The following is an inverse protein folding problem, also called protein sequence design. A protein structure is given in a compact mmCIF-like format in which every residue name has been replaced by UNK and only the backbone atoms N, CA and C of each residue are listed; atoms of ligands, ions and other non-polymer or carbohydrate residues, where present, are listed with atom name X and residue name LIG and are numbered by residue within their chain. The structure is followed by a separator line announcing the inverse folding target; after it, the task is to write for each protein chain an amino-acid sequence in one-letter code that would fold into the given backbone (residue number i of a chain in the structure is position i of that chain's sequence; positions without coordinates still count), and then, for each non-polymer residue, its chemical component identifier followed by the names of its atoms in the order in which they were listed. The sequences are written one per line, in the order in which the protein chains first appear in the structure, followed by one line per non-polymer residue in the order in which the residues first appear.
data_IF_981729842264
#
_entry.id   IF_981729842264
#
_cell.length_a   1.000
_cell.length_b   1.000
_cell.length_c   1.000
_cell.angle_alpha   90.00
_cell.angle_beta   90.00
_cell.angle_gamma   90.00
#
_symmetry.space_group_name_H-M   'P 1'
#
loop_
_entity.id
_entity.type
_entity.pdbx_description
1 polymer ?
#
# COMPACT_ATOMS: atom_id res chain seq x y z
N UNK A 1 17.71 48.50 8.94
CA UNK A 1 16.76 47.50 9.38
C UNK A 1 16.54 45.83 9.34
N UNK A 2 17.28 45.36 10.28
CA UNK A 2 16.96 44.23 9.48
C UNK A 2 16.22 43.32 9.90
N UNK A 3 15.34 42.87 8.86
CA UNK A 3 14.12 41.92 8.95
C UNK A 3 14.77 40.62 9.60
N UNK A 4 14.24 39.95 10.74
CA UNK A 4 13.85 39.39 11.60
C UNK A 4 13.23 37.90 11.24
N UNK A 5 13.46 37.12 10.02
CA UNK A 5 12.64 35.86 10.10
C UNK A 5 12.63 35.06 11.32
N UNK A 6 11.17 34.90 11.47
CA UNK A 6 10.73 34.33 12.33
C UNK A 6 10.72 32.79 12.17
N UNK A 7 11.34 31.80 12.76
CA UNK A 7 11.59 30.31 12.29
C UNK A 7 10.28 29.90 13.62
N UNK A 8 9.39 30.01 13.25
CA UNK A 8 8.81 28.74 14.26
C UNK A 8 8.00 27.88 13.22
N UNK A 9 9.17 26.70 13.05
CA UNK A 9 8.45 25.50 12.71
C UNK A 9 8.00 25.13 14.02
N UNK A 10 6.70 24.77 14.64
CA UNK A 10 6.09 24.28 15.55
C UNK A 10 6.61 22.74 15.38
N UNK A 11 7.56 21.83 16.01
CA UNK A 11 7.45 20.66 15.86
C UNK A 11 6.28 19.75 17.29
N UNK A 12 5.69 19.59 16.15
CA UNK A 12 4.59 18.90 16.51
C UNK A 12 4.89 17.71 17.07
N UNK A 13 5.28 17.87 18.90
CA UNK A 13 5.99 16.57 18.95
C UNK A 13 4.24 15.73 19.92
N UNK A 14 4.07 14.11 19.63
CA UNK A 14 2.58 13.83 20.18
C UNK A 14 2.44 14.38 21.34
N UNK A 15 1.25 14.46 22.05
CA UNK A 15 1.23 14.35 23.70
C UNK A 15 1.09 13.23 24.03
N UNK A 16 1.68 13.15 25.41
CA UNK A 16 2.01 12.37 26.59
C UNK A 16 0.66 10.71 26.32
N UNK A 17 -0.40 11.35 26.22
CA UNK A 17 -1.28 10.56 26.37
C UNK A 17 -1.45 9.88 24.79
N UNK A 18 -0.62 9.92 23.60
CA UNK A 18 -0.75 9.43 22.24
C UNK A 18 0.64 8.89 22.62
N UNK A 19 1.55 8.93 23.22
CA UNK A 19 3.05 7.93 23.25
C UNK A 19 2.89 7.08 24.25
N UNK A 20 1.81 6.82 25.29
CA UNK A 20 1.69 6.00 26.03
C UNK A 20 0.49 5.24 25.60
N UNK A 21 -0.14 5.13 24.97
CA UNK A 21 -1.33 4.18 23.98
C UNK A 21 -0.42 3.93 22.69
N UNK A 22 0.44 4.64 22.34
CA UNK A 22 1.46 4.04 21.26
C UNK A 22 2.23 2.57 21.98
N UNK A 23 2.98 3.26 23.30
CA UNK A 23 3.62 1.93 23.45
C UNK A 23 2.74 1.30 24.02
N UNK A 24 1.57 1.09 24.74
CA UNK A 24 0.56 0.40 25.38
C UNK A 24 0.42 -0.88 24.11
N UNK A 25 0.56 -0.26 22.62
CA UNK A 25 -0.31 -0.77 21.36
C UNK A 25 1.18 -1.94 20.94
N UNK A 26 2.20 -0.99 21.03
CA UNK A 26 3.41 -1.84 20.76
C UNK A 26 3.83 -3.10 21.67
N UNK A 27 3.55 -3.23 23.16
CA UNK A 27 3.76 -4.02 24.08
C UNK A 27 3.16 -4.76 23.64
N UNK A 28 1.69 -4.59 23.09
CA UNK A 28 0.51 -5.36 23.37
C UNK A 28 0.40 -6.50 21.71
N UNK A 29 0.98 -6.18 20.82
CA UNK A 29 1.55 -7.29 19.54
C UNK A 29 2.65 -7.98 19.52
N UNK A 30 3.61 -7.30 20.34
CA UNK A 30 4.81 -7.72 20.78
C UNK A 30 4.47 -8.77 21.26
N UNK A 31 3.87 -9.12 22.63
CA UNK A 31 3.72 -10.04 23.61
C UNK A 31 3.13 -11.45 22.79
N UNK A 32 2.69 -10.90 21.58
CA UNK A 32 2.15 -11.99 20.54
C UNK A 32 2.87 -12.71 19.81
N UNK A 33 3.93 -12.49 19.58
CA UNK A 33 4.80 -13.42 18.81
C UNK A 33 5.44 -14.73 19.81
N UNK A 34 5.65 -15.41 18.82
CA UNK A 34 6.21 -16.92 19.34
C UNK A 34 7.79 -16.53 19.31
N UNK A 35 7.90 -16.86 20.56
CA UNK A 35 9.33 -17.17 21.20
C UNK A 35 10.08 -18.68 21.25
N UNK A 36 11.36 -18.79 21.58
CA UNK A 36 11.94 -19.99 21.86
C UNK A 36 12.11 -19.93 23.75
N UNK A 37 12.56 -20.55 24.06
CA UNK A 37 13.48 -20.66 25.73
C UNK A 37 14.10 -19.68 26.12
N UNK A 38 14.34 -19.41 25.77
CA UNK A 38 15.74 -17.84 25.46
C UNK A 38 15.14 -16.69 25.33
N UNK A 39 14.01 -16.75 25.12
CA UNK A 39 13.02 -15.29 24.79
C UNK A 39 13.76 -14.34 23.74
N UNK A 40 13.89 -15.34 22.70
CA UNK A 40 14.34 -15.02 21.03
C UNK A 40 13.21 -15.13 20.35
N UNK A 41 12.64 -14.55 19.39
CA UNK A 41 12.10 -14.52 18.50
C UNK A 41 12.32 -15.72 17.64
N UNK A 42 11.38 -16.44 17.23
CA UNK A 42 11.72 -18.18 16.51
C UNK A 42 11.21 -17.65 15.03
N UNK A 43 12.53 -17.79 14.56
CA UNK A 43 12.84 -17.17 13.04
C UNK A 43 12.03 -18.12 12.21
N UNK A 44 12.02 -19.55 12.31
CA UNK A 44 11.17 -20.81 11.41
C UNK A 44 9.62 -20.33 11.77
N UNK A 45 9.05 -19.18 11.88
CA UNK A 45 7.26 -19.08 12.06
C UNK A 45 6.80 -17.72 11.21
N UNK A 46 6.39 -18.37 10.10
CA UNK A 46 5.70 -17.17 8.93
C UNK A 46 4.82 -16.75 10.25
N UNK A 47 4.09 -16.64 11.11
CA UNK A 47 3.23 -15.74 11.99
C UNK A 47 3.39 -14.95 12.12
N UNK A 48 5.60 -15.21 13.26
CA UNK A 48 5.88 -13.98 13.51
C UNK A 48 6.64 -12.94 12.83
N UNK A 49 6.97 -13.37 10.91
CA UNK A 49 6.64 -12.21 9.93
C UNK A 49 5.83 -11.64 9.76
N UNK A 50 4.36 -12.04 9.61
CA UNK A 50 3.35 -11.61 9.62
C UNK A 50 3.26 -10.79 10.62
N UNK A 51 3.10 -10.84 11.73
CA UNK A 51 2.99 -10.00 13.08
C UNK A 51 3.76 -9.06 12.90
N UNK A 52 4.77 -9.14 12.41
CA UNK A 52 6.21 -7.85 12.35
C UNK A 52 5.64 -7.10 11.39
N UNK A 53 5.48 -7.17 9.59
CA UNK A 53 4.71 -7.13 8.80
C UNK A 53 3.55 -6.18 8.81
N UNK A 54 2.54 -6.55 9.51
CA UNK A 54 1.00 -6.12 10.30
C UNK A 54 1.05 -4.89 10.88
N UNK A 55 2.28 -5.14 12.27
CA UNK A 55 2.07 -3.79 13.26
C UNK A 55 3.33 -3.05 13.41
N UNK A 56 4.10 -3.30 12.75
CA UNK A 56 5.70 -2.10 12.78
C UNK A 56 4.93 -0.81 12.19
N UNK A 57 5.25 -0.07 12.76
CA UNK A 57 5.04 1.16 11.92
C UNK A 57 5.51 1.33 10.93
N UNK A 58 6.44 1.22 10.47
CA UNK A 58 7.22 1.36 9.07
C UNK A 58 6.35 0.41 8.11
N UNK A 59 6.05 -0.65 8.69
CA UNK A 59 6.00 -1.83 7.44
C UNK A 59 4.16 -1.90 7.54
N UNK A 60 3.75 -1.42 8.07
CA UNK A 60 2.09 -1.54 8.35
C UNK A 60 1.37 -1.09 7.20
N UNK A 61 0.43 -1.14 6.84
CA UNK A 61 0.09 -1.15 5.62
C UNK A 61 0.64 -0.50 4.31
N UNK A 62 1.59 -1.11 4.52
CA UNK A 62 2.94 -0.85 2.78
C UNK A 62 3.17 -1.48 1.75
N UNK A 63 2.13 -2.79 2.49
CA UNK A 63 2.18 -4.24 1.57
C UNK A 63 0.54 -4.65 0.92
N UNK A 64 0.45 -4.26 -0.36
CA UNK A 64 -0.97 -4.87 -1.06
C UNK A 64 -0.82 -5.57 -2.64
N UNK A 65 -1.96 -6.26 -2.38
CA UNK A 65 -2.42 -6.94 -3.52
C UNK A 65 -3.28 -6.31 -4.73
N UNK A 66 -2.92 -5.86 -5.65
CA UNK A 66 -3.38 -4.79 -7.09
C UNK A 66 -3.93 -5.98 -7.43
N UNK A 67 -5.58 -6.84 -7.48
CA UNK A 67 -6.51 -7.17 -8.46
C UNK A 67 -6.73 -7.38 -9.50
N UNK A 68 -6.35 -6.03 -9.78
CA UNK A 68 -6.00 -5.91 -11.37
C UNK A 68 -4.69 -5.87 -12.48
N UNK A 69 -3.92 -5.58 -11.66
CA UNK A 69 -2.85 -6.23 -12.43
C UNK A 69 -2.00 -7.54 -11.97
N UNK A 70 -2.66 -7.99 -10.98
CA UNK A 70 -2.31 -9.36 -10.76
C UNK A 70 -0.76 -9.38 -9.64
N UNK A 71 -0.21 -8.67 -9.35
CA UNK A 71 0.81 -7.89 -9.03
C UNK A 71 0.76 -7.50 -7.00
N UNK A 72 1.57 -7.79 -6.51
CA UNK A 72 2.05 -6.73 -5.06
C UNK A 72 2.54 -5.87 -5.23
N UNK A 73 2.07 -5.08 -4.77
CA UNK A 73 2.66 -3.21 -4.36
C UNK A 73 3.04 -3.06 -3.26
N UNK A 74 4.06 -2.05 -3.23
CA UNK A 74 4.18 -1.23 -2.13
C UNK A 74 3.37 0.33 -2.23
N UNK A 75 2.19 0.30 -1.46
CA UNK A 75 1.51 1.54 -1.85
C UNK A 75 2.00 2.72 -0.87
N UNK A 76 2.98 3.16 -0.20
CA UNK A 76 3.69 4.50 -0.16
C UNK A 76 4.87 4.24 -0.31
N UNK A 77 5.54 5.38 0.27
CA UNK A 77 7.02 5.62 0.22
C UNK A 77 7.90 5.02 1.83
N UNK A 78 8.48 4.36 1.65
CA UNK A 78 8.91 3.34 3.08
C UNK A 78 10.36 3.79 3.31
N UNK A 79 10.77 4.04 4.66
CA UNK A 79 11.98 4.42 4.58
C UNK A 79 13.17 3.31 4.56
N UNK A 80 12.56 1.96 4.93
CA UNK A 80 13.25 0.87 5.38
C UNK A 80 13.95 0.59 3.78
N UNK A 81 13.67 0.74 1.94
CA UNK A 81 14.13 0.46 1.73
C UNK A 81 14.76 1.98 0.88
N UNK A 82 13.98 3.11 1.05
CA UNK A 82 14.81 4.33 0.36
C UNK A 82 13.57 4.26 -1.03
N UNK A 83 12.46 4.02 -1.34
CA UNK A 83 11.75 3.36 -2.70
C UNK A 83 10.71 4.24 -2.11
N UNK A 84 10.24 4.86 -3.74
CA UNK A 84 8.57 5.31 -3.47
C UNK A 84 7.50 3.89 -4.11
N UNK A 85 6.68 4.26 -3.62
CA UNK A 85 5.27 3.18 -4.01
C UNK A 85 5.29 2.89 -5.87
N UNK A 86 4.92 1.43 -5.80
CA UNK A 86 5.17 0.96 -6.85
C UNK A 86 4.88 -0.41 -7.02
N UNK A 87 5.30 -1.09 -7.92
CA UNK A 87 5.18 -2.82 -7.81
C UNK A 87 6.68 -2.97 -7.39
N UNK A 88 6.08 -4.29 -6.29
CA UNK A 88 6.74 -5.21 -5.81
C UNK A 88 8.06 -5.77 -6.36
N UNK A 89 9.23 -5.65 -6.21
CA UNK A 89 10.56 -6.52 -6.52
C UNK A 89 10.73 -7.25 -5.49
N UNK A 90 11.70 -8.06 -6.54
CA UNK A 90 12.45 -9.39 -5.65
C UNK A 90 13.29 -8.87 -4.34
N UNK A 91 14.33 -7.68 -4.91
CA UNK A 91 15.23 -7.34 -3.96
C UNK A 91 14.79 -6.49 -2.80
N UNK A 92 12.85 -6.04 -2.96
CA UNK A 92 12.62 -5.99 -1.66
C UNK A 92 12.55 -6.57 -0.42
N UNK A 93 12.53 -7.69 -0.45
CA UNK A 93 12.46 -9.16 0.34
C UNK A 93 13.74 -8.94 1.17
N UNK A 94 14.81 -8.38 0.27
CA UNK A 94 16.03 -8.70 0.79
C UNK A 94 16.05 -7.45 1.77
N UNK A 95 15.98 -6.32 0.98
CA UNK A 95 15.97 -5.24 2.06
C UNK A 95 14.91 -5.28 3.32
N UNK A 96 13.33 -6.07 3.30
CA UNK A 96 12.53 -6.55 4.43
C UNK A 96 13.34 -7.13 5.07
N UNK A 97 13.88 -8.49 5.06
CA UNK A 97 15.25 -9.13 5.76
C UNK A 97 16.15 -8.25 6.86
N UNK A 98 16.93 -7.84 6.09
CA UNK A 98 17.91 -6.73 6.52
C UNK A 98 17.29 -6.02 7.69
N UNK A 99 16.19 -5.60 7.61
CA UNK A 99 14.91 -4.84 8.31
C UNK A 99 14.84 -5.08 9.72
N UNK A 100 14.33 -6.27 9.51
CA UNK A 100 13.66 -7.01 10.55
C UNK A 100 14.61 -7.17 11.35
N UNK A 101 16.10 -8.15 10.69
CA UNK A 101 17.09 -8.34 11.43
C UNK A 101 18.05 -7.45 12.07
N UNK A 102 17.76 -5.85 11.98
CA UNK A 102 18.08 -4.69 12.59
C UNK A 102 17.27 -4.60 14.11
N UNK A 103 16.10 -4.31 13.29
CA UNK A 103 14.74 -3.52 14.43
C UNK A 103 14.59 -4.63 15.27
N UNK A 104 14.53 -6.25 15.09
CA UNK A 104 13.92 -7.14 15.81
C UNK A 104 14.78 -8.53 16.55
N UNK A 105 16.27 -8.38 16.00
CA UNK A 105 17.37 -9.14 16.16
C UNK A 105 16.99 -10.81 15.63
N UNK A 106 16.07 -11.01 14.62
CA UNK A 106 16.07 -12.11 14.37
C UNK A 106 16.09 -12.22 12.83
N UNK A 107 16.69 -13.00 11.76
CA UNK A 107 16.62 -13.22 11.06
C UNK A 107 15.83 -14.51 10.27
N UNK A 108 14.85 -14.36 9.62
CA UNK A 108 13.88 -15.43 8.78
C UNK A 108 14.68 -15.68 7.53
N UNK A 109 14.17 -16.83 7.41
CA UNK A 109 14.56 -17.74 5.71
C UNK A 109 13.60 -16.98 4.80
N UNK A 110 14.27 -16.98 3.67
CA UNK A 110 13.77 -16.16 2.45
C UNK A 110 11.92 -16.85 2.34
N UNK A 111 12.32 -18.17 2.05
CA UNK A 111 11.07 -18.73 1.79
C UNK A 111 9.79 -18.34 2.92
N UNK A 112 10.46 -17.78 4.21
CA UNK A 112 9.48 -17.33 5.41
C UNK A 112 8.63 -16.02 5.63
N UNK A 113 9.88 -15.14 4.84
CA UNK A 113 9.85 -13.32 4.40
C UNK A 113 8.75 -13.59 3.24
N UNK A 114 9.02 -14.19 2.21
CA UNK A 114 7.95 -14.52 0.83
C UNK A 114 6.56 -14.79 1.04
N UNK A 115 6.74 -16.29 1.91
CA UNK A 115 5.36 -16.40 2.47
C UNK A 115 4.23 -15.41 3.02
N UNK A 116 4.93 -14.16 4.24
CA UNK A 116 4.68 -13.43 5.22
C UNK A 116 4.29 -12.71 4.26
N UNK A 117 5.16 -11.91 3.41
CA UNK A 117 4.73 -10.61 2.47
C UNK A 117 3.58 -11.10 1.39
N UNK A 118 3.22 -12.32 0.51
CA UNK A 118 2.31 -12.95 0.08
C UNK A 118 0.63 -12.87 1.33
N UNK A 119 0.94 -13.18 2.34
CA UNK A 119 -0.16 -13.36 2.80
C UNK A 119 -0.94 -12.26 3.56
N UNK A 120 0.03 -11.15 3.69
CA UNK A 120 -0.22 -9.43 4.36
C UNK A 120 -0.69 -9.16 3.21
N UNK A 121 0.26 -9.38 1.95
CA UNK A 121 -0.40 -8.70 0.50
C UNK A 121 -1.98 -8.92 0.32
N UNK A 122 -2.17 -9.88 0.38
CA UNK A 122 -3.91 -11.20 -0.05
C UNK A 122 -4.81 -10.49 1.08
N UNK A 123 -4.03 -10.01 2.76
CA UNK A 123 -5.32 -9.52 3.60
C UNK A 123 -5.52 -8.12 2.86
N UNK A 124 -4.64 -7.05 2.44
CA UNK A 124 -4.95 -5.86 2.09
C UNK A 124 -4.89 -5.87 0.32
N UNK A 125 -6.25 -6.08 -0.38
CA UNK A 125 -6.88 -6.26 -1.28
C UNK A 125 -6.96 -4.99 -2.12
N UNK A 126 -6.44 -3.91 -2.71
CA UNK A 126 -7.31 -2.88 -3.59
C UNK A 126 -7.25 -2.87 -5.07
N UNK A 127 -8.05 -2.47 -5.99
CA UNK A 127 -7.98 -2.44 -6.97
C UNK A 127 -8.03 -0.74 -7.90
N UNK A 128 -7.42 -0.45 -8.02
CA UNK A 128 -6.79 1.31 -8.31
C UNK A 128 -7.95 1.55 -10.14
N UNK A 129 -8.15 0.79 -10.61
CA UNK A 129 -9.33 0.51 -11.82
C UNK A 129 -11.06 1.08 -11.26
N UNK A 130 -11.15 0.17 -10.39
CA UNK A 130 -12.20 -0.08 -9.77
C UNK A 130 -12.24 1.35 -8.51
N UNK A 131 -11.78 1.72 -8.06
CA UNK A 131 -11.84 3.21 -7.01
C UNK A 131 -11.88 4.08 -7.78
N UNK A 132 -11.13 4.23 -9.04
CA UNK A 132 -11.05 5.12 -10.05
C UNK A 132 -12.86 5.13 -10.71
N UNK A 133 -13.23 4.62 -11.56
CA UNK A 133 -14.50 4.29 -11.96
C UNK A 133 -15.85 4.66 -10.68
N UNK A 134 -15.20 3.98 -9.57
CA UNK A 134 -16.21 4.34 -8.55
C UNK A 134 -16.25 5.75 -7.75
N UNK A 135 -15.16 6.72 -8.12
CA UNK A 135 -14.75 7.98 -7.74
C UNK A 135 -15.61 9.08 -9.32
N UNK A 136 -15.77 8.54 -10.26
CA UNK A 136 -16.61 9.02 -11.23
C UNK A 136 -17.82 9.36 -11.17
N UNK A 137 -18.52 10.60 -10.79
CA UNK A 137 -19.57 10.84 -11.17
C UNK A 137 -20.58 10.88 -12.23
N UNK A 138 -21.42 10.34 -12.79
CA UNK A 138 -21.95 11.01 -14.54
C UNK A 138 -22.45 12.38 -14.23
N UNK A 139 -21.74 13.31 -14.95
CA UNK A 139 -22.20 14.71 -15.15
C UNK A 139 -23.85 14.66 -15.65
N UNK A 140 -24.61 13.79 -15.78
CA UNK A 140 -25.41 13.48 -17.00
C UNK A 140 -26.01 13.79 -18.04
N UNK A 141 -24.60 13.99 -18.54
CA UNK A 141 -24.71 14.96 -20.42
C UNK A 141 -24.78 12.90 -20.92
N UNK A 142 -25.62 12.85 -21.80
CA UNK A 142 -25.31 11.56 -22.94
C UNK A 142 -24.24 11.83 -23.48
N UNK A 143 -22.68 10.83 -23.70
CA UNK A 143 -22.06 11.14 -24.68
C UNK A 143 -22.03 9.33 -25.34
N UNK A 144 -22.78 8.74 -25.15
CA UNK A 144 -22.61 7.05 -25.81
C UNK A 144 -22.81 7.35 -27.39
N UNK A 145 -23.58 8.14 -27.67
CA UNK A 145 -23.75 8.00 -29.14
C UNK A 145 -23.06 8.97 -30.04
N UNK A 146 -22.56 10.20 -29.61
CA UNK A 146 -21.27 10.84 -30.04
C UNK A 146 -19.88 10.72 -29.69
N UNK A 147 -19.62 9.46 -29.00
CA UNK A 147 -18.47 9.55 -28.27
C UNK A 147 -16.76 9.58 -29.90
N UNK A 148 -17.63 8.71 -30.77
CA UNK A 148 -16.50 8.82 -32.09
C UNK A 148 -16.66 9.89 -32.80
N UNK A 149 -17.90 10.40 -32.99
CA UNK A 149 -18.21 11.69 -33.36
C UNK A 149 -16.97 12.67 -32.55
N UNK A 150 -17.56 13.12 -31.06
CA UNK A 150 -16.29 14.34 -30.53
C UNK A 150 -14.53 13.73 -30.37
N UNK A 151 -14.38 12.36 -30.32
CA UNK A 151 -13.12 12.08 -29.60
C UNK A 151 -12.24 10.99 -31.39
N UNK A 152 -12.97 10.91 -32.02
CA UNK A 152 -12.05 10.57 -33.14
C UNK A 152 -12.41 10.93 -34.57
N UNK A 153 -13.14 12.62 -34.42
CA UNK A 153 -13.89 13.42 -35.43
C UNK A 153 -14.17 12.89 -36.49
N UNK A 154 -15.09 11.43 -36.53
CA UNK A 154 -15.93 11.03 -37.46
C UNK A 154 -17.10 11.84 -38.12
N UNK A 155 -17.57 12.09 -39.24
CA UNK A 155 -18.96 12.49 -39.64
C UNK A 155 -20.05 12.60 -38.61
N UNK A 156 -20.77 13.36 -38.47
CA UNK A 156 -21.90 13.29 -37.25
C UNK A 156 -23.02 12.44 -38.32
N UNK A 157 -23.88 11.69 -38.64
CA UNK A 157 -24.71 11.41 -38.99
C UNK A 157 -25.31 10.16 -38.49
N UNK A 158 -26.74 9.11 -38.37
CA UNK A 158 -27.47 8.32 -38.38
C UNK A 158 -26.34 7.32 -37.78
N UNK A 159 -25.90 7.02 -38.78
CA UNK A 159 -24.82 5.43 -39.32
C UNK A 159 -24.21 5.48 -38.15
N UNK A 160 -23.18 6.71 -37.97
CA UNK A 160 -21.87 6.96 -36.99
C UNK A 160 -22.78 6.87 -35.70
N UNK A 161 -23.44 7.61 -35.06
CA UNK A 161 -24.28 7.61 -33.74
C UNK A 161 -25.12 5.73 -33.78
N UNK A 162 -25.49 5.31 -34.42
CA UNK A 162 -26.01 4.03 -34.08
C UNK A 162 -24.64 2.77 -34.14
N UNK A 163 -23.55 2.73 -34.92
CA UNK A 163 -22.54 2.11 -34.70
C UNK A 163 -21.84 2.53 -33.37
N UNK A 164 -21.65 3.68 -33.04
CA UNK A 164 -21.12 4.35 -31.88
C UNK A 164 -21.90 3.46 -30.73
N UNK A 165 -22.82 3.69 -30.51
CA UNK A 165 -23.63 3.12 -29.04
C UNK A 165 -23.51 1.27 -29.07
N UNK A 166 -24.01 0.80 -30.64
CA UNK A 166 -23.83 -0.44 -30.66
C UNK A 166 -22.27 -1.14 -30.36
N UNK A 167 -21.50 -0.49 -30.30
CA UNK A 167 -20.06 -0.74 -30.19
C UNK A 167 -19.36 -0.80 -28.81
N UNK A 168 -19.89 0.43 -27.81
CA UNK A 168 -19.92 0.32 -26.52
C UNK A 168 -20.68 -0.68 -25.87
N UNK A 169 -21.94 -0.63 -26.23
CA UNK A 169 -22.89 -1.41 -25.32
C UNK A 169 -22.69 -3.42 -25.57
N UNK A 170 -21.96 -3.39 -26.71
CA UNK A 170 -22.27 -4.99 -27.24
C UNK A 170 -22.90 -5.92 -27.89
#
# INVERSE_FOLDING_TARGET
MVHKHKLDSVLDFPEASEREDNIIELKAWMSRLRCNKDDQIKSNSVVNAELILTNDSNLAGTIAYNEFSGYIHLLKDSPWINRSAGEWEDSFEDALTAYIEENYNVVFDDNKIHKAVVNVARKNVFNPVKERIEKVKWDQKPRLETMFIDLLGVEDNLYTREVTKRWIVG
#
